data_IF_919106293928
#
_entry.id   IF_919106293928
#
_cell.length_a   1.000
_cell.length_b   1.000
_cell.length_c   1.000
_cell.angle_alpha   90.00
_cell.angle_beta   90.00
_cell.angle_gamma   90.00
#
_symmetry.space_group_name_H-M   'P 1'
#
loop_
_entity.id
_entity.type
_entity.pdbx_description
1 polymer ?
#
# COMPACT_ATOMS: atom_id res chain seq x y z
N UNK A 1 -2.05 21.74 0.20
CA UNK A 1 -1.12 20.36 0.15
C UNK A 1 -2.02 19.35 -0.42
N UNK A 2 -1.55 18.55 -0.89
CA UNK A 2 -2.23 17.38 -1.85
C UNK A 2 -3.45 16.19 -0.71
N UNK A 3 -4.50 17.06 -0.61
CA UNK A 3 -5.50 15.81 0.53
C UNK A 3 -5.60 14.39 0.30
N UNK A 4 -5.58 14.19 -0.74
CA UNK A 4 -5.40 12.83 -1.17
C UNK A 4 -4.09 11.98 -1.17
N UNK A 5 -2.89 12.65 -1.01
CA UNK A 5 -1.89 12.17 -0.13
C UNK A 5 -2.05 11.56 0.91
N UNK A 6 -2.42 12.89 1.69
CA UNK A 6 -2.61 12.51 3.55
C UNK A 6 -3.96 11.86 3.55
N UNK A 7 -4.96 11.42 2.51
CA UNK A 7 -5.82 10.12 2.87
C UNK A 7 -4.79 8.85 3.04
N UNK A 8 -4.70 8.65 1.61
CA UNK A 8 -3.88 7.94 1.37
C UNK A 8 -2.80 7.07 2.28
N UNK A 9 -1.69 7.92 2.82
CA UNK A 9 -0.69 7.98 3.77
C UNK A 9 -1.99 7.47 5.21
N UNK A 10 -2.41 8.54 5.44
CA UNK A 10 -3.10 7.82 6.88
C UNK A 10 -3.42 6.44 6.86
N UNK A 11 -4.57 5.76 5.29
CA UNK A 11 -5.13 5.02 5.15
C UNK A 11 -3.80 3.74 5.23
N UNK A 12 -2.89 4.02 4.84
CA UNK A 12 -1.41 3.06 4.81
C UNK A 12 -0.86 2.80 6.23
N UNK A 13 -0.88 4.04 6.85
CA UNK A 13 -0.28 3.78 8.24
C UNK A 13 -1.13 2.71 9.26
N UNK A 14 -2.51 3.18 9.11
CA UNK A 14 -3.69 1.98 9.77
C UNK A 14 -3.56 1.16 9.53
N UNK A 15 -3.09 0.43 8.00
CA UNK A 15 -2.43 -0.85 7.65
C UNK A 15 -1.58 -1.38 8.12
N UNK A 16 -0.55 -0.74 7.97
CA UNK A 16 0.98 -1.07 8.37
C UNK A 16 1.39 -1.16 10.63
N UNK A 17 0.64 0.06 10.94
CA UNK A 17 1.04 0.64 11.92
C UNK A 17 0.13 0.24 13.16
N UNK A 18 0.32 0.02 14.60
CA UNK A 18 -0.83 -0.37 15.47
C UNK A 18 -1.51 0.97 15.54
N UNK A 19 -0.74 2.23 15.54
CA UNK A 19 -1.56 3.34 15.51
C UNK A 19 -0.64 4.62 14.71
N UNK A 20 -1.15 5.19 14.41
CA UNK A 20 -0.38 6.95 13.72
C UNK A 20 0.81 7.38 14.91
N UNK A 21 0.31 7.22 16.07
CA UNK A 21 1.52 7.64 16.83
C UNK A 21 2.57 6.87 16.97
N UNK A 22 2.39 5.26 16.65
CA UNK A 22 3.58 4.33 16.68
C UNK A 22 4.14 5.03 15.42
N UNK A 23 3.61 5.03 14.39
CA UNK A 23 4.50 5.76 13.09
C UNK A 23 5.23 6.79 13.76
N UNK A 24 4.24 8.36 13.54
CA UNK A 24 5.18 9.43 13.63
C UNK A 24 5.90 9.73 14.75
N UNK A 25 5.67 9.43 15.61
CA UNK A 25 7.00 9.14 17.03
C UNK A 25 8.21 8.26 17.01
N UNK A 26 8.23 7.06 16.28
CA UNK A 26 9.27 6.12 16.45
C UNK A 26 9.66 6.62 14.93
N UNK A 27 9.42 6.22 13.76
CA UNK A 27 9.62 6.61 12.43
C UNK A 27 9.52 8.15 12.14
N UNK A 28 9.21 9.15 12.34
CA UNK A 28 9.38 10.42 11.87
C UNK A 28 10.16 11.66 13.04
N UNK A 29 10.05 10.56 14.22
CA UNK A 29 10.26 11.48 15.65
C UNK A 29 9.85 12.90 15.75
N UNK A 30 8.39 12.90 15.33
CA UNK A 30 7.93 14.61 15.24
C UNK A 30 6.73 14.85 16.59
N UNK A 31 6.26 15.98 16.65
CA UNK A 31 5.33 15.53 17.60
C UNK A 31 3.71 15.32 17.39
N UNK A 32 3.10 15.53 18.13
CA UNK A 32 1.61 15.41 17.73
C UNK A 32 0.88 16.23 16.77
N UNK A 33 1.53 17.46 17.56
CA UNK A 33 1.07 18.84 17.13
C UNK A 33 1.74 19.04 15.31
N UNK A 34 2.92 18.43 15.50
CA UNK A 34 3.45 19.09 13.92
C UNK A 34 3.21 17.51 12.93
N UNK A 35 2.45 16.42 13.56
CA UNK A 35 1.82 15.70 12.81
C UNK A 35 0.15 16.04 12.19
N UNK A 36 -0.91 16.69 13.62
CA UNK A 36 -1.80 17.28 13.40
C UNK A 36 -1.69 18.49 12.34
N UNK A 37 -0.57 19.12 12.16
CA UNK A 37 -0.85 20.25 11.17
C UNK A 37 -0.42 19.99 9.98
N UNK A 38 0.77 18.75 9.75
CA UNK A 38 0.69 18.24 8.60
C UNK A 38 -0.78 17.62 7.71
N UNK A 39 -1.27 16.91 8.72
CA UNK A 39 -2.93 16.29 8.27
C UNK A 39 -3.70 17.44 8.14
N UNK A 40 -3.85 18.64 8.34
CA UNK A 40 -4.65 19.93 8.24
C UNK A 40 -4.11 20.59 6.77
N UNK A 41 -2.98 20.05 6.37
CA UNK A 41 -2.18 20.84 5.37
C UNK A 41 -1.64 21.92 5.27
N UNK A 42 -1.68 22.62 7.07
CA UNK A 42 -0.86 23.65 7.49
C UNK A 42 0.50 24.07 7.13
N UNK A 43 1.04 22.96 7.81
CA UNK A 43 2.76 22.61 7.17
C UNK A 43 3.07 21.75 6.99
N UNK A 44 4.07 21.79 6.04
CA UNK A 44 4.64 20.71 5.32
C UNK A 44 5.85 19.53 6.60
N UNK A 45 6.03 18.75 5.80
CA UNK A 45 7.24 17.96 6.50
C UNK A 45 8.27 18.06 5.87
N UNK A 46 9.20 18.53 6.72
CA UNK A 46 10.53 18.31 6.33
C UNK A 46 10.98 17.27 5.29
N UNK A 47 12.20 17.54 4.27
CA UNK A 47 12.36 16.23 3.22
C UNK A 47 12.76 15.04 3.19
N UNK A 48 13.70 14.83 4.70
CA UNK A 48 13.65 13.63 5.16
C UNK A 48 12.60 12.48 5.69
N UNK A 49 11.54 13.49 6.68
CA UNK A 49 10.37 12.97 7.13
C UNK A 49 9.26 12.69 5.30
N UNK A 50 9.36 13.39 4.36
CA UNK A 50 8.83 12.69 3.44
C UNK A 50 9.53 11.89 2.86
N UNK A 51 10.85 11.63 2.72
CA UNK A 51 10.99 10.11 2.31
C UNK A 51 11.16 9.20 3.19
N UNK A 52 11.06 9.18 4.41
CA UNK A 52 10.30 8.32 5.21
C UNK A 52 9.06 7.56 4.84
N UNK A 53 8.18 8.51 4.63
CA UNK A 53 6.73 8.90 4.20
C UNK A 53 6.49 7.76 3.21
N UNK A 54 7.53 8.15 1.89
CA UNK A 54 8.23 7.42 0.47
C UNK A 54 8.10 5.98 1.10
N UNK A 55 8.76 5.55 1.64
CA UNK A 55 9.25 4.44 2.13
C UNK A 55 7.94 3.65 2.93
N UNK A 56 7.04 3.98 3.04
CA UNK A 56 5.96 3.12 3.47
C UNK A 56 5.23 2.30 2.39
N UNK A 57 5.49 2.68 0.94
CA UNK A 57 5.08 2.16 -0.24
C UNK A 57 6.53 1.61 -0.75
N UNK A 58 6.45 0.48 -1.77
CA UNK A 58 7.35 0.39 -2.90
C UNK A 58 7.64 2.07 -3.35
N UNK A 59 9.02 1.74 -4.28
CA UNK A 59 9.28 2.65 -5.33
C UNK A 59 8.04 2.87 -6.34
N UNK A 60 7.30 2.09 -6.57
CA UNK A 60 6.31 1.93 -7.82
C UNK A 60 5.13 2.48 -7.48
N UNK A 61 5.00 1.77 -6.47
CA UNK A 61 3.53 2.04 -5.52
C UNK A 61 4.14 3.64 -5.29
N UNK A 62 4.59 4.26 -4.74
CA UNK A 62 4.68 5.73 -4.58
C UNK A 62 4.66 6.47 -5.68
N UNK A 63 5.49 5.84 -6.83
CA UNK A 63 4.84 6.48 -8.15
C UNK A 63 2.88 6.30 -8.48
N UNK A 64 2.43 5.75 -8.04
CA UNK A 64 0.96 5.57 -8.13
C UNK A 64 0.23 6.46 -7.41
N UNK A 65 0.92 6.89 -6.40
CA UNK A 65 0.47 7.49 -5.22
C UNK A 65 0.49 8.83 -5.37
N UNK A 66 1.33 8.95 -6.06
CA UNK A 66 1.79 10.54 -6.69
C UNK A 66 0.64 10.55 -7.99
N UNK A 67 0.49 9.85 -9.06
CA UNK A 67 -0.67 9.92 -10.12
C UNK A 67 -1.40 10.05 -9.57
N UNK A 68 -2.42 8.90 -8.50
CA UNK A 68 -3.85 9.42 -7.99
C UNK A 68 -3.52 10.63 -7.49
N UNK A 69 -2.97 11.66 -6.54
CA UNK A 69 -2.66 13.12 -6.19
C UNK A 69 -2.98 13.50 -7.41
N UNK A 70 -2.01 13.82 -8.20
CA UNK A 70 -2.67 14.58 -9.49
C UNK A 70 -3.71 14.05 -10.51
N UNK A 71 -4.29 13.20 -10.33
CA UNK A 71 -6.12 13.17 -10.57
C UNK A 71 -6.89 13.45 -10.13
N UNK A 72 -6.10 13.47 -8.12
CA UNK A 72 -7.29 14.00 -7.38
C UNK A 72 -7.46 15.36 -7.77
N UNK A 73 -6.48 16.18 -8.50
CA UNK A 73 -6.63 17.93 -8.14
C UNK A 73 -8.00 18.05 -9.94
N UNK A 74 -7.70 17.26 -10.33
CA UNK A 74 -8.45 17.37 -12.14
C UNK A 74 -9.76 16.53 -11.66
N UNK A 75 -10.06 15.56 -11.09
CA UNK A 75 -11.07 14.38 -11.21
C UNK A 75 -12.03 14.78 -9.63
N UNK A 76 -13.04 15.03 -10.01
CA UNK A 76 -13.70 14.94 -8.63
C UNK A 76 -13.80 13.45 -8.15
N UNK A 77 -14.06 12.74 -8.58
CA UNK A 77 -14.00 11.57 -8.24
C UNK A 77 -13.22 10.49 -7.78
N UNK A 78 -11.54 10.90 -8.06
CA UNK A 78 -10.67 10.37 -7.27
C UNK A 78 -10.39 11.62 -6.37
N UNK A 79 -11.31 12.95 -5.98
CA UNK A 79 -10.73 13.87 -4.81
C UNK A 79 -11.91 13.12 -4.12
N UNK A 80 -12.98 13.33 -4.22
CA UNK A 80 -13.44 12.41 -3.03
C UNK A 80 -13.11 11.02 -2.60
N UNK A 81 -13.01 10.16 -3.12
CA UNK A 81 -12.17 8.71 -2.55
C UNK A 81 -10.78 8.29 -3.79
N UNK A 82 -9.90 8.69 -3.02
CA UNK A 82 -8.38 8.53 -3.58
C UNK A 82 -7.84 7.36 -2.77
N UNK A 83 -8.12 6.87 -1.92
CA UNK A 83 -7.71 5.37 -1.53
C UNK A 83 -8.34 4.00 -2.72
N UNK A 84 -9.44 4.02 -2.74
CA UNK A 84 -10.22 3.19 -3.41
C UNK A 84 -10.03 3.46 -4.68
N UNK A 85 -8.96 4.85 -5.65
CA UNK A 85 -8.68 4.79 -6.59
C UNK A 85 -7.24 4.30 -6.92
N UNK A 86 -6.53 4.14 -5.47
CA UNK A 86 -5.17 3.96 -5.51
C UNK A 86 -5.35 2.64 -5.54
N UNK A 87 -6.41 1.46 -4.74
CA UNK A 87 -6.21 0.25 -4.84
C UNK A 87 -6.75 -0.15 -5.91
N UNK A 88 -7.61 0.68 -6.57
CA UNK A 88 -8.02 0.27 -7.97
C UNK A 88 -7.18 -0.17 -9.25
N UNK A 89 -6.29 1.41 -9.08
CA UNK A 89 -5.49 1.24 -9.87
C UNK A 89 -3.83 0.07 -9.93
N UNK A 90 -4.21 -0.28 -8.39
CA UNK A 90 -2.90 -1.34 -8.03
C UNK A 90 -3.22 -3.00 -8.52
N UNK A 91 -4.99 -3.07 -7.91
CA UNK A 91 -5.51 -4.31 -8.22
C UNK A 91 -5.54 -4.32 -10.48
N UNK A 92 -5.31 -3.75 -10.42
CA UNK A 92 -5.35 -3.47 -12.07
C UNK A 92 -4.22 -3.69 -12.78
N UNK A 93 -3.67 -3.29 -12.31
CA UNK A 93 -1.53 -3.32 -12.43
C UNK A 93 -1.55 -4.99 -12.23
N UNK A 94 -1.96 -5.26 -10.78
CA UNK A 94 -1.45 -6.63 -10.90
C UNK A 94 -2.64 -7.68 -11.29
N UNK A 95 -3.93 -7.53 -11.74
CA UNK A 95 -4.43 -8.47 -12.65
C UNK A 95 -3.73 -8.35 -13.77
N UNK A 96 -2.89 -7.34 -15.11
CA UNK A 96 -2.54 -6.81 -15.77
C UNK A 96 -1.51 -8.33 -15.67
N UNK A 97 -0.31 -7.89 -14.53
CA UNK A 97 1.01 -8.72 -14.58
C UNK A 97 1.28 -9.83 -14.07
N UNK A 98 -0.15 -10.12 -13.57
CA UNK A 98 -0.49 -11.85 -13.65
C UNK A 98 -1.01 -12.77 -14.88
N UNK A 99 -2.16 -11.61 -15.55
CA UNK A 99 -2.62 -12.40 -16.70
C UNK A 99 -1.48 -12.62 -17.85
N UNK A 100 -0.42 -11.48 -17.83
CA UNK A 100 0.93 -11.79 -19.08
C UNK A 100 2.20 -12.43 -18.63
N UNK A 101 1.62 -13.23 -17.52
CA UNK A 101 3.39 -14.12 -16.62
C UNK A 101 4.47 -13.09 -16.54
N UNK A 102 4.27 -11.61 -16.82
CA UNK A 102 5.54 -11.13 -16.55
C UNK A 102 6.27 -10.62 -14.97
N UNK A 103 5.23 -10.88 -14.01
CA UNK A 103 5.51 -10.97 -12.54
C UNK A 103 5.41 -12.07 -12.32
N UNK A 104 6.63 -12.46 -10.83
CA UNK A 104 7.27 -13.20 -10.44
C UNK A 104 6.32 -13.15 -9.14
N UNK A 105 5.52 -14.01 -8.37
CA UNK A 105 4.80 -14.09 -7.01
C UNK A 105 5.04 -14.57 -6.08
N UNK A 106 5.33 -13.97 -5.01
CA UNK A 106 5.86 -14.46 -3.50
C UNK A 106 4.99 -14.47 -2.18
N UNK A 107 4.76 -14.70 -1.49
CA UNK A 107 4.51 -14.36 -0.39
C UNK A 107 5.45 -14.29 0.90
N UNK A 108 5.23 -12.95 1.13
CA UNK A 108 5.47 -12.03 2.52
C UNK A 108 4.89 -12.67 3.71
N UNK A 109 5.39 -12.90 4.85
CA UNK A 109 4.95 -12.71 6.38
C UNK A 109 5.66 -11.38 6.91
N UNK A 110 4.80 -10.21 7.65
CA UNK A 110 5.49 -9.36 7.95
C UNK A 110 6.20 -9.75 9.07
N UNK A 111 6.67 -11.03 9.51
CA UNK A 111 7.16 -11.77 10.61
C UNK A 111 8.52 -11.93 9.88
N UNK A 112 9.02 -11.49 8.79
CA UNK A 112 10.01 -11.62 8.06
C UNK A 112 10.95 -10.47 8.37
N UNK A 113 10.30 -9.05 8.52
CA UNK A 113 11.46 -8.22 8.75
C UNK A 113 11.31 -7.79 10.36
N UNK A 114 11.99 -8.26 10.99
CA UNK A 114 12.99 -8.49 12.19
C UNK A 114 13.14 -6.59 11.93
N UNK A 115 12.66 -5.95 13.45
CA UNK A 115 14.06 -5.17 14.03
C UNK A 115 12.72 -3.95 14.54
N UNK A 116 11.41 -4.21 14.31
CA UNK A 116 10.79 -3.07 14.49
C UNK A 116 9.03 -3.70 15.22
N UNK A 117 9.09 -4.86 16.07
CA UNK A 117 7.64 -5.41 16.06
C UNK A 117 6.80 -5.01 16.97
N UNK A 118 7.26 -3.95 18.11
CA UNK A 118 6.47 -3.31 18.96
C UNK A 118 5.33 -2.29 18.06
N UNK A 119 5.47 -1.61 16.77
CA UNK A 119 4.90 -0.57 16.10
C UNK A 119 4.06 -1.06 15.08
N UNK A 120 4.43 -2.11 14.28
CA UNK A 120 3.64 -3.07 13.32
C UNK A 120 2.92 -3.40 13.76
N UNK A 121 1.87 -3.45 12.94
CA UNK A 121 0.87 -4.67 13.08
C UNK A 121 1.22 -5.99 12.68
N UNK A 122 1.42 -6.98 14.12
CA UNK A 122 1.40 -8.25 13.75
C UNK A 122 0.39 -8.91 12.56
N UNK A 123 1.06 -10.43 11.62
CA UNK A 123 0.25 -10.81 11.13
C UNK A 123 -0.73 -10.34 9.94
N UNK A 124 -0.19 -9.54 8.78
CA UNK A 124 -0.64 -9.00 7.50
C UNK A 124 0.23 -10.08 6.35
N UNK A 125 -0.39 -10.70 5.65
CA UNK A 125 0.35 -11.74 4.73
C UNK A 125 0.01 -10.65 3.48
N UNK A 126 1.26 -10.37 2.77
CA UNK A 126 1.48 -9.67 1.79
C UNK A 126 1.97 -10.19 0.29
N UNK A 127 0.95 -10.27 -0.18
CA UNK A 127 1.47 -11.25 -1.60
C UNK A 127 2.31 -10.10 -2.35
N UNK A 128 3.43 -10.45 -3.25
CA UNK A 128 4.31 -9.53 -3.89
C UNK A 128 4.70 -9.91 -5.20
N UNK A 129 4.15 -9.11 -5.78
CA UNK A 129 4.38 -8.98 -7.72
C UNK A 129 5.94 -8.20 -7.95
N UNK A 130 6.79 -9.36 -8.21
CA UNK A 130 7.85 -8.10 -8.77
C UNK A 130 8.05 -8.84 -10.32
N UNK A 131 8.17 -7.50 -10.84
CA UNK A 131 8.02 -7.33 -12.54
C UNK A 131 9.92 -6.98 -12.94
N UNK A 132 10.32 -8.22 -13.27
CA UNK A 132 12.20 -8.25 -13.61
C UNK A 132 11.93 -6.97 -15.09
N UNK A 133 13.21 -6.50 -15.16
CA UNK A 133 13.20 -5.61 -16.54
C UNK A 133 14.08 -6.54 -17.01
N UNK A 134 14.92 -7.75 -16.97
CA UNK A 134 15.95 -8.34 -17.34
C UNK A 134 17.29 -7.92 -17.70
N UNK A 135 17.60 -6.52 -16.65
CA UNK A 135 19.05 -5.94 -16.34
C UNK A 135 18.82 -4.94 -14.64
N UNK A 136 20.03 -5.49 -14.43
CA UNK A 136 20.58 -5.10 -13.16
C UNK A 136 19.72 -5.54 -11.99
N UNK A 137 19.60 -5.16 -11.21
CA UNK A 137 18.55 -5.06 -10.09
C UNK A 137 17.30 -3.63 -10.02
N UNK A 138 17.02 -3.42 -11.62
CA UNK A 138 15.91 -2.99 -11.50
C UNK A 138 14.61 -3.60 -11.49
N UNK A 139 13.67 -3.38 -10.73
CA UNK A 139 12.45 -4.36 -10.49
C UNK A 139 10.85 -3.47 -10.43
N UNK A 140 10.40 -4.11 -10.60
CA UNK A 140 8.87 -2.73 -10.12
C UNK A 140 7.98 -4.01 -9.41
N UNK A 141 8.27 -3.44 -7.46
CA UNK A 141 7.74 -4.31 -6.81
C UNK A 141 6.13 -3.61 -6.38
N UNK A 142 4.95 -4.50 -6.32
CA UNK A 142 3.88 -4.21 -6.35
C UNK A 142 3.28 -5.11 -4.88
N UNK A 143 2.82 -4.65 -4.05
CA UNK A 143 2.73 -5.42 -2.56
C UNK A 143 0.90 -5.22 -2.13
N UNK A 144 0.39 -6.22 -2.60
CA UNK A 144 -0.96 -6.50 -2.58
C UNK A 144 -1.23 -7.33 -0.63
N UNK A 145 -1.57 -6.16 0.21
CA UNK A 145 -2.03 -6.70 1.58
C UNK A 145 -3.44 -7.65 1.50
N UNK A 146 -3.03 -8.33 1.63
CA UNK A 146 -4.43 -9.23 1.86
C UNK A 146 -4.60 -9.98 3.12
N UNK A 147 -6.02 -10.17 3.43
CA UNK A 147 -6.13 -11.12 4.91
C UNK A 147 -5.63 -12.18 4.84
N UNK A 148 -4.96 -13.23 5.97
CA UNK A 148 -4.48 -14.40 6.11
C UNK A 148 -5.56 -15.73 5.67
N UNK A 149 -6.90 -15.41 6.00
CA UNK A 149 -8.17 -16.66 5.32
C UNK A 149 -7.50 -16.39 3.81
N UNK A 150 -7.26 -15.96 3.33
CA UNK A 150 -7.52 -15.39 1.38
C UNK A 150 -5.76 -16.08 1.41
N UNK A 151 -4.69 -15.85 1.88
CA UNK A 151 -3.40 -17.13 1.80
C UNK A 151 -3.95 -18.14 1.79
N UNK A 152 -4.60 -18.68 2.84
CA UNK A 152 -5.12 -19.70 2.80
C UNK A 152 -5.87 -20.29 1.96
N UNK A 153 -6.96 -19.68 1.35
CA UNK A 153 -7.51 -20.23 0.04
C UNK A 153 -6.58 -20.36 -1.21
N UNK A 154 -5.86 -19.57 -1.27
CA UNK A 154 -5.03 -19.58 -2.43
C UNK A 154 -4.01 -20.63 -2.39
N UNK A 155 -3.14 -21.06 -1.33
CA UNK A 155 -2.51 -21.70 -0.62
C UNK A 155 -3.31 -22.98 -0.80
N UNK A 156 -4.40 -23.41 0.01
CA UNK A 156 -5.40 -24.64 0.08
C UNK A 156 -5.84 -25.27 -0.49
N UNK A 157 -6.80 -24.53 -1.67
CA UNK A 157 -7.82 -24.41 -2.62
C UNK A 157 -7.89 -25.01 -4.12
N UNK A 158 -6.21 -25.00 -4.46
CA UNK A 158 -5.67 -24.82 -5.99
C UNK A 158 -7.00 -23.83 -6.62
N UNK A 159 -6.77 -22.87 -6.30
CA UNK A 159 -7.72 -21.48 -7.00
C UNK A 159 -6.29 -21.19 -7.65
N UNK A 160 -6.86 -20.79 -8.95
CA UNK A 160 -5.48 -20.35 -9.52
C UNK A 160 -5.35 -18.65 -9.27
N UNK A 161 -4.09 -18.62 -8.85
CA UNK A 161 -4.16 -16.80 -8.31
C UNK A 161 -4.86 -15.73 -9.33
N UNK A 162 -4.78 -16.18 -10.79
CA UNK A 162 -5.22 -15.29 -12.00
C UNK A 162 -7.09 -15.14 -11.64
N UNK A 163 -7.46 -16.78 -11.42
CA UNK A 163 -8.89 -16.64 -11.39
C UNK A 163 -9.35 -15.95 -9.66
N UNK A 164 -8.77 -16.13 -8.97
CA UNK A 164 -8.96 -15.31 -7.74
C UNK A 164 -9.01 -13.96 -7.84
N UNK A 165 -7.53 -13.53 -8.50
CA UNK A 165 -7.95 -11.88 -8.82
C UNK A 165 -9.13 -11.47 -10.01
N UNK A 166 -8.91 -12.28 -10.57
CA UNK A 166 -10.11 -11.52 -11.59
C UNK A 166 -11.25 -11.90 -10.98
N UNK A 167 -12.36 -12.64 -10.12
CA UNK A 167 -13.54 -12.50 -9.25
C UNK A 167 -13.22 -11.78 -8.35
N UNK A 168 -12.39 -11.08 -7.81
CA UNK A 168 -12.08 -9.98 -6.53
C UNK A 168 -11.99 -8.53 -7.01
N UNK A 169 -12.30 -7.84 -6.17
CA UNK A 169 -12.02 -6.26 -6.39
C UNK A 169 -11.61 -5.81 -4.93
N UNK A 170 -11.14 -4.76 -5.06
CA UNK A 170 -10.65 -3.89 -3.74
C UNK A 170 -12.16 -3.31 -2.46
N UNK A 171 -13.05 -3.54 -3.24
CA UNK A 171 -14.53 -3.36 -2.53
C UNK A 171 -15.12 -4.80 -2.60
N UNK A 172 -14.88 -6.23 -2.99
CA UNK A 172 -15.08 -7.41 -2.39
C UNK A 172 -14.66 -7.58 -1.31
N UNK A 173 -13.08 -7.31 -1.72
CA UNK A 173 -12.48 -7.92 -0.59
C UNK A 173 -12.22 -7.06 1.20
N UNK A 174 -12.74 -5.83 0.92
CA UNK A 174 -13.35 -5.18 1.88
C UNK A 174 -14.19 -5.78 2.73
N UNK A 175 -15.37 -6.25 1.98
CA UNK A 175 -16.36 -7.61 2.92
C UNK A 175 -15.85 -8.43 3.21
N UNK A 176 -14.89 -8.71 3.00
CA UNK A 176 -14.79 -10.39 3.71
C UNK A 176 -14.16 -10.26 5.02
N UNK A 177 -13.44 -8.78 5.19
CA UNK A 177 -12.72 -8.37 6.16
C UNK A 177 -13.66 -7.95 7.26
N UNK A 178 -14.61 -7.13 6.97
CA UNK A 178 -15.24 -7.43 8.35
C UNK A 178 -16.62 -8.39 8.92
#
# INVERSE_FOLDING_TARGET
>A
MNNALITIVLYTIKEQYVSEKAFYANQLGISPQSWDRWKKGEHGLKPDNMYILSKLFTDYEWMLVQKVCRNAEILPEVAENPVREYHFLKYQIAKKWIASGIATIRWHSSEETVHDSETRKPAITTLRLEMDYDFWSYKDILDLRLPSVIRHQIESKKVNLLEWINKNSPDTIKEIIE
#
